data_IF_580488496626
#
_entry.id   IF_580488496626
#
_cell.length_a   1.000
_cell.length_b   1.000
_cell.length_c   1.000
_cell.angle_alpha   90.00
_cell.angle_beta   90.00
_cell.angle_gamma   90.00
#
_symmetry.space_group_name_H-M   'P 1'
#
loop_
_entity.id
_entity.type
_entity.pdbx_description
1 polymer ?
#
# COMPACT_ATOMS: atom_id res chain seq x y z
N UNK A 1 1.78 -18.74 -13.58
CA UNK A 1 1.10 -18.41 -12.90
C UNK A 1 -0.74 -18.66 -13.06
N UNK A 2 -1.51 -18.40 -14.62
CA UNK A 2 -2.44 -19.05 -15.35
C UNK A 2 -2.99 -20.70 -14.15
N UNK A 3 -1.60 -21.62 -14.59
CA UNK A 3 -2.19 -22.66 -14.23
C UNK A 3 -2.06 -23.24 -13.22
N UNK A 4 -1.83 -22.17 -12.14
CA UNK A 4 -1.81 -21.94 -10.64
C UNK A 4 -3.09 -21.57 -10.47
N UNK A 5 -2.84 -20.31 -10.82
CA UNK A 5 -4.62 -19.80 -10.30
C UNK A 5 -5.60 -20.37 -10.44
N UNK A 6 -5.98 -21.62 -11.92
CA UNK A 6 -6.86 -21.48 -11.84
C UNK A 6 -7.46 -23.46 -10.92
N UNK A 7 -6.34 -23.19 -10.22
CA UNK A 7 -6.63 -24.81 -9.30
C UNK A 7 -6.75 -23.70 -7.80
N UNK A 8 -7.35 -22.36 -7.55
CA UNK A 8 -7.66 -21.81 -6.51
C UNK A 8 -9.02 -21.77 -6.36
N UNK A 9 -9.75 -23.19 -5.54
CA UNK A 9 -10.79 -23.16 -5.59
C UNK A 9 -11.59 -22.02 -4.42
N UNK A 10 -12.48 -21.47 -5.09
CA UNK A 10 -13.32 -20.32 -4.26
C UNK A 10 -14.70 -21.41 -3.40
N UNK A 11 -14.78 -20.90 -2.05
CA UNK A 11 -15.91 -21.75 -1.81
C UNK A 11 -16.25 -20.79 -0.18
N UNK A 12 -17.44 -21.39 0.35
CA UNK A 12 -17.80 -20.93 1.95
C UNK A 12 -16.96 -21.58 3.06
N UNK A 13 -16.51 -20.58 4.08
CA UNK A 13 -15.79 -21.14 5.08
C UNK A 13 -15.97 -22.38 5.90
N UNK A 14 -17.46 -23.28 5.76
CA UNK A 14 -17.54 -24.24 6.00
C UNK A 14 -17.15 -25.23 5.15
N UNK A 15 -17.30 -25.18 3.96
CA UNK A 15 -17.15 -26.16 2.80
C UNK A 15 -15.90 -26.97 2.75
N UNK A 16 -15.86 -28.47 2.13
CA UNK A 16 -14.69 -29.72 2.42
C UNK A 16 -14.77 -30.05 0.84
N UNK A 17 -13.82 -30.26 0.96
CA UNK A 17 -12.59 -29.86 1.36
C UNK A 17 -12.32 -27.98 1.45
N UNK A 18 -11.50 -27.40 2.17
CA UNK A 18 -11.67 -26.14 3.04
C UNK A 18 -10.97 -25.31 1.65
N UNK A 19 -11.83 -24.36 1.48
CA UNK A 19 -11.50 -23.48 -0.19
C UNK A 19 -10.22 -22.89 0.25
N UNK A 20 -9.54 -22.12 -1.05
CA UNK A 20 -8.57 -21.05 -0.76
C UNK A 20 -8.72 -20.12 -0.47
N UNK A 21 -10.20 -19.64 -0.91
CA UNK A 21 -10.18 -18.14 -1.23
C UNK A 21 -11.81 -18.06 -0.80
N UNK A 22 -12.27 -17.15 0.53
CA UNK A 22 -13.69 -17.25 0.43
C UNK A 22 -14.15 -16.23 -0.65
N UNK A 23 -15.56 -16.18 -0.51
CA UNK A 23 -16.52 -14.86 -1.10
C UNK A 23 -15.78 -13.43 -0.47
N UNK A 24 -16.54 -12.86 -2.13
CA UNK A 24 -16.03 -11.39 -1.56
C UNK A 24 -17.09 -10.86 -0.67
N UNK A 25 -17.09 -9.77 0.07
CA UNK A 25 -18.29 -8.74 0.79
C UNK A 25 -19.59 -8.64 0.39
N UNK A 26 -19.40 -9.10 -0.81
CA UNK A 26 -21.15 -8.90 -1.18
C UNK A 26 -21.28 -9.49 -2.91
N UNK A 27 -22.51 -10.33 -3.46
CA UNK A 27 -22.85 -10.39 -4.77
C UNK A 27 -22.61 -8.96 -5.68
N UNK A 28 -23.12 -7.93 -5.25
CA UNK A 28 -22.20 -6.35 -6.13
C UNK A 28 -20.85 -6.61 -6.03
N UNK A 29 -20.29 -6.81 -5.45
CA UNK A 29 -18.49 -6.49 -5.37
C UNK A 29 -17.81 -7.76 -6.20
N UNK A 30 -18.74 -8.87 -6.02
CA UNK A 30 -18.21 -10.08 -7.20
C UNK A 30 -18.57 -9.44 -8.61
N UNK A 31 -19.95 -9.02 -8.48
CA UNK A 31 -20.08 -8.09 -10.42
C UNK A 31 -19.75 -6.95 -10.31
N UNK A 32 -19.11 -6.01 -9.70
CA UNK A 32 -17.89 -5.15 -10.01
C UNK A 32 -16.88 -5.76 -10.55
N UNK A 33 -16.02 -6.89 -9.52
CA UNK A 33 -15.17 -7.20 -10.48
C UNK A 33 -15.21 -8.12 -11.62
N UNK A 34 -15.67 -8.58 -11.97
CA UNK A 34 -16.54 -9.17 -13.45
C UNK A 34 -16.68 -7.72 -14.58
N UNK A 35 -17.54 -6.48 -14.38
CA UNK A 35 -17.39 -5.61 -14.83
C UNK A 35 -16.36 -4.94 -14.83
N UNK A 36 -15.47 -4.84 -14.18
CA UNK A 36 -14.03 -4.07 -14.08
C UNK A 36 -13.56 -5.11 -14.89
N UNK A 37 -12.91 -6.05 -15.19
CA UNK A 37 -12.38 -7.54 -16.28
C UNK A 37 -13.49 -7.18 -17.96
N UNK A 38 -14.61 -6.89 -18.09
CA UNK A 38 -14.77 -6.74 -19.40
C UNK A 38 -14.22 -5.23 -19.97
N UNK A 39 -13.92 -4.37 -18.54
CA UNK A 39 -14.54 -2.88 -19.38
C UNK A 39 -12.43 -3.13 -19.74
N UNK A 40 -11.51 -3.69 -18.73
CA UNK A 40 -9.90 -4.01 -19.35
C UNK A 40 -10.32 -4.76 -20.52
N UNK A 41 -10.75 -5.47 -21.11
CA UNK A 41 -10.99 -6.41 -22.00
C UNK A 41 -11.61 -5.70 -23.13
N UNK A 42 -12.52 -4.65 -22.68
CA UNK A 42 -12.79 -3.94 -24.12
C UNK A 42 -11.85 -2.50 -24.12
N UNK A 43 -10.93 -2.17 -23.77
CA UNK A 43 -10.21 -1.38 -23.64
C UNK A 43 -8.31 -2.29 -24.80
N UNK A 44 -8.80 -3.32 -24.93
CA UNK A 44 -7.83 -4.49 -25.69
C UNK A 44 -6.78 -5.05 -24.95
N UNK A 45 -7.18 -5.66 -23.69
CA UNK A 45 -7.10 -6.05 -22.22
C UNK A 45 -6.81 -7.23 -22.99
N UNK A 46 -5.73 -8.24 -22.64
CA UNK A 46 -5.66 -9.81 -23.04
C UNK A 46 -5.87 -10.65 -22.21
N UNK A 47 -6.98 -10.96 -22.06
CA UNK A 47 -7.67 -11.96 -21.20
C UNK A 47 -6.84 -13.36 -20.96
N UNK A 48 -5.78 -13.69 -20.44
CA UNK A 48 -5.15 -14.64 -19.99
C UNK A 48 -6.15 -15.96 -18.54
N UNK A 49 -6.77 -15.45 -17.68
CA UNK A 49 -7.49 -16.13 -17.36
C UNK A 49 -8.89 -15.29 -16.99
N UNK A 50 -10.23 -16.37 -17.41
CA UNK A 50 -11.52 -15.28 -16.95
C UNK A 50 -11.78 -15.08 -15.54
N UNK A 51 -12.23 -14.29 -15.19
CA UNK A 51 -12.52 -14.81 -13.74
C UNK A 51 -14.58 -14.91 -14.00
N UNK A 52 -14.78 -16.02 -12.89
CA UNK A 52 -16.44 -16.58 -13.35
C UNK A 52 -17.17 -16.25 -11.78
N UNK A 53 -18.00 -15.78 -11.69
CA UNK A 53 -19.12 -16.22 -10.87
C UNK A 53 -19.25 -17.82 -10.33
N UNK A 54 -19.26 -18.51 -9.86
CA UNK A 54 -19.52 -19.95 -9.63
C UNK A 54 -20.28 -20.42 -9.14
N UNK A 55 -22.12 -19.35 -8.42
CA UNK A 55 -23.13 -19.17 -8.42
C UNK A 55 -23.65 -17.93 -8.12
N UNK A 56 -25.34 -18.28 -9.55
CA UNK A 56 -25.52 -16.79 -8.97
C UNK A 56 -26.45 -16.30 -7.97
N UNK A 57 -26.66 -15.10 -7.41
CA UNK A 57 -26.87 -14.99 -5.90
C UNK A 57 -25.72 -14.80 -4.83
N UNK A 58 -24.61 -15.10 -5.29
CA UNK A 58 -23.95 -15.61 -4.56
C UNK A 58 -21.97 -14.34 -4.95
N UNK A 59 -21.51 -14.50 -3.50
CA UNK A 59 -20.03 -13.62 -3.88
C UNK A 59 -18.93 -14.42 -4.11
N UNK A 60 -19.42 -15.99 -4.68
CA UNK A 60 -17.93 -16.62 -4.59
C UNK A 60 -17.64 -16.47 -6.01
N UNK A 61 -16.29 -15.96 -6.35
CA UNK A 61 -16.19 -15.38 -7.79
C UNK A 61 -14.51 -16.63 -7.56
N UNK A 62 -14.34 -16.96 -9.14
CA UNK A 62 -12.96 -17.55 -9.46
C UNK A 62 -11.36 -16.56 -10.06
N UNK A 63 -10.19 -16.44 -9.62
CA UNK A 63 -9.58 -15.21 -9.88
C UNK A 63 -9.38 -15.21 -11.25
N UNK A 64 -9.56 -14.15 -11.74
CA UNK A 64 -8.74 -13.79 -13.22
C UNK A 64 -7.71 -13.07 -13.62
N UNK A 65 -6.78 -13.32 -14.51
CA UNK A 65 -5.72 -12.70 -15.08
C UNK A 65 -6.14 -11.80 -16.50
N UNK A 66 -5.74 -10.47 -16.18
CA UNK A 66 -5.74 -10.09 -17.53
C UNK A 66 -4.40 -9.06 -17.96
N UNK A 67 -4.16 -8.95 -19.29
CA UNK A 67 -2.52 -8.41 -19.75
C UNK A 67 -2.74 -7.43 -20.38
N UNK A 68 -2.41 -6.02 -19.97
CA UNK A 68 -2.44 -5.02 -20.41
C UNK A 68 -1.12 -4.36 -20.66
N UNK A 69 -0.45 -5.25 -21.58
CA UNK A 69 1.11 -4.95 -22.13
C UNK A 69 0.63 -3.76 -23.34
N UNK A 70 0.74 -2.41 -23.84
CA UNK A 70 0.36 -1.85 -24.81
C UNK A 70 -0.61 -0.89 -24.72
N UNK A 71 -1.75 -1.64 -24.26
CA UNK A 71 -2.91 -0.55 -23.30
C UNK A 71 -2.60 0.79 -22.79
N UNK A 72 -3.47 1.81 -23.25
CA UNK A 72 -3.05 3.13 -23.01
C UNK A 72 -4.55 3.54 -22.07
N UNK A 73 -4.68 4.59 -21.59
CA UNK A 73 -5.38 5.04 -20.33
C UNK A 73 -6.24 4.36 -19.73
N UNK A 74 -5.73 2.79 -19.14
CA UNK A 74 -5.80 1.82 -17.82
C UNK A 74 -6.23 2.91 -16.24
N UNK A 75 -7.29 2.74 -16.22
CA UNK A 75 -7.59 3.64 -15.07
C UNK A 75 -6.62 3.02 -13.89
N UNK A 76 -6.12 4.28 -12.93
CA UNK A 76 -5.63 4.12 -11.52
C UNK A 76 -6.39 3.89 -10.90
N UNK A 77 -7.06 2.64 -11.02
CA UNK A 77 -8.28 2.52 -9.73
C UNK A 77 -7.68 1.04 -9.13
N UNK A 78 -8.11 0.57 -8.43
CA UNK A 78 -8.15 -0.70 -7.42
C UNK A 78 -9.25 -1.45 -7.57
N UNK A 79 -9.14 -2.75 -8.00
CA UNK A 79 -10.34 -3.94 -8.23
C UNK A 79 -10.27 -4.57 -6.62
N UNK A 80 -11.15 -4.16 -6.31
CA UNK A 80 -11.26 -5.25 -4.70
C UNK A 80 -12.20 -6.39 -5.08
N UNK A 81 -11.21 -7.10 -5.36
CA UNK A 81 -11.17 -8.29 -5.59
C UNK A 81 -9.80 -9.60 -5.93
N UNK A 82 -10.49 -10.42 -6.73
CA UNK A 82 -9.35 -11.45 -7.24
C UNK A 82 -9.02 -11.41 -8.84
N UNK A 83 -8.70 -10.38 -9.37
CA UNK A 83 -8.22 -9.98 -10.78
C UNK A 83 -6.95 -9.47 -10.62
N UNK A 84 -6.02 -10.23 -11.30
CA UNK A 84 -4.54 -9.78 -11.42
C UNK A 84 -4.22 -8.91 -12.87
N UNK A 85 -4.15 -7.28 -12.84
CA UNK A 85 -3.63 -7.11 -14.07
C UNK A 85 -2.09 -7.12 -14.07
N UNK A 86 -1.74 -7.71 -15.30
CA UNK A 86 -0.30 -7.88 -15.40
C UNK A 86 0.23 -6.91 -16.74
N UNK A 87 1.36 -6.85 -16.39
CA UNK A 87 2.26 -5.80 -17.61
C UNK A 87 3.34 -5.97 -18.06
N UNK A 88 4.18 -6.68 -19.31
CA UNK A 88 5.27 -6.87 -19.43
C UNK A 88 6.37 -5.60 -19.61
N UNK A 89 7.65 -5.93 -19.04
CA UNK A 89 8.43 -4.77 -19.38
C UNK A 89 9.88 -5.01 -19.48
N UNK A 90 10.85 -4.62 -20.63
CA UNK A 90 11.59 -5.04 -21.14
C UNK A 90 12.82 -4.44 -20.06
N UNK A 91 13.08 -3.48 -19.68
CA UNK A 91 14.20 -3.25 -18.95
C UNK A 91 13.53 -3.21 -17.61
N UNK A 92 14.31 -3.66 -16.15
CA UNK A 92 14.05 -3.43 -14.84
C UNK A 92 13.67 -1.56 -14.63
N UNK A 93 14.59 -1.12 -15.08
CA UNK A 93 14.06 0.69 -14.58
C UNK A 93 12.82 0.98 -15.35
N UNK A 94 12.48 0.07 -16.46
CA UNK A 94 11.00 0.12 -17.16
C UNK A 94 9.94 -0.50 -16.13
N UNK A 95 10.21 -1.37 -15.44
CA UNK A 95 9.56 -2.22 -14.63
C UNK A 95 8.80 -1.10 -13.02
N UNK A 96 10.42 -0.72 -13.00
CA UNK A 96 10.26 0.60 -11.61
C UNK A 96 9.56 2.11 -11.61
N UNK A 97 9.47 1.90 -13.22
CA UNK A 97 8.63 3.40 -13.84
C UNK A 97 7.25 3.02 -13.92
N UNK A 98 6.96 2.06 -14.58
CA UNK A 98 5.72 1.28 -14.35
C UNK A 98 5.10 1.33 -13.26
N UNK A 99 5.69 0.40 -12.09
CA UNK A 99 5.45 0.25 -11.04
C UNK A 99 4.77 1.64 -9.91
N UNK A 100 5.60 2.60 -10.38
CA UNK A 100 5.88 4.34 -9.35
C UNK A 100 4.53 4.96 -10.33
N UNK A 101 4.02 4.66 -11.51
CA UNK A 101 3.08 5.15 -12.20
C UNK A 101 1.77 5.10 -11.46
N UNK A 102 1.42 5.79 -10.47
CA UNK A 102 -0.18 5.37 -10.16
C UNK A 102 0.06 6.48 -8.64
N UNK A 103 -1.58 6.87 -8.38
CA UNK A 103 -1.65 7.85 -7.56
C UNK A 103 -0.99 7.58 -5.96
N UNK A 104 -1.33 6.13 -5.57
CA UNK A 104 -1.49 5.01 -4.36
C UNK A 104 0.63 4.77 -4.54
N UNK A 105 0.61 4.10 -3.33
CA UNK A 105 1.76 4.00 -2.52
C UNK A 105 1.54 2.93 -1.73
N UNK A 106 0.73 1.89 -1.00
CA UNK A 106 0.95 1.33 0.08
C UNK A 106 2.15 0.66 0.18
N UNK A 107 1.95 -0.45 -0.68
CA UNK A 107 2.87 -1.63 -1.01
C UNK A 107 3.53 -2.08 -2.22
N UNK A 108 5.11 -2.20 -2.08
CA UNK A 108 5.86 -2.94 -3.53
C UNK A 108 6.69 -4.10 -3.24
N UNK A 109 7.02 -4.89 -3.85
CA UNK A 109 7.71 -5.68 -3.88
C UNK A 109 8.53 -6.16 -5.20
N UNK A 110 9.26 -6.98 -5.02
CA UNK A 110 10.25 -7.98 -5.91
C UNK A 110 10.16 -9.68 -5.84
N UNK A 111 10.03 -10.14 -6.60
CA UNK A 111 10.17 -11.91 -6.63
C UNK A 111 11.73 -11.82 -7.47
N UNK A 112 12.68 -11.70 -7.40
CA UNK A 112 13.54 -12.28 -7.95
C UNK A 112 15.00 -12.72 -7.65
N UNK A 113 15.86 -13.79 -8.21
CA UNK A 113 17.24 -13.89 -6.87
C UNK A 113 18.20 -12.94 -6.44
N UNK A 114 18.03 -11.47 -7.76
CA UNK A 114 19.10 -10.69 -7.82
C UNK A 114 18.81 -10.02 -6.63
N UNK A 115 19.95 -9.80 -5.77
CA UNK A 115 19.95 -8.49 -4.73
C UNK A 115 19.91 -7.23 -5.42
N UNK A 116 20.89 -7.11 -6.17
CA UNK A 116 20.66 -5.35 -6.63
C UNK A 116 20.07 -5.19 -7.38
N UNK A 117 18.90 -5.92 -7.44
CA UNK A 117 17.70 -5.04 -8.37
C UNK A 117 16.47 -4.88 -7.23
N UNK A 118 16.85 -5.45 -6.17
CA UNK A 118 15.64 -5.05 -5.02
C UNK A 118 16.43 -3.96 -4.49
N UNK A 119 18.05 -3.89 -3.91
CA UNK A 119 18.53 -2.73 -3.67
C UNK A 119 18.09 -1.78 -4.16
N UNK A 120 17.90 -1.88 -5.99
CA UNK A 120 17.76 0.07 -6.63
C UNK A 120 16.23 -0.17 -6.30
N UNK A 121 15.09 -1.13 -6.19
CA UNK A 121 13.57 -0.99 -6.13
C UNK A 121 13.63 -0.56 -4.85
N UNK A 122 14.18 -1.21 -3.91
CA UNK A 122 13.81 -0.26 -2.54
C UNK A 122 14.40 1.46 -2.49
N UNK A 123 15.58 1.73 -3.50
CA UNK A 123 15.84 3.22 -3.81
C UNK A 123 14.48 3.91 -4.25
N UNK A 124 14.13 3.59 -5.36
CA UNK A 124 13.15 3.93 -6.70
C UNK A 124 11.99 3.95 -6.50
N UNK A 125 11.28 2.60 -5.37
CA UNK A 125 9.76 3.01 -5.41
C UNK A 125 9.33 3.73 -4.61
N UNK A 126 8.50 4.11 -5.15
CA UNK A 126 7.46 5.25 -4.11
C UNK A 126 6.13 4.05 -3.55
N UNK A 127 6.58 3.90 -2.45
CA UNK A 127 5.49 3.18 -1.75
C UNK A 127 6.62 2.75 0.00
N UNK A 128 5.09 2.88 0.51
CA UNK A 128 5.52 2.60 2.15
C UNK A 128 6.02 1.30 2.75
N UNK A 129 5.83 0.39 1.96
CA UNK A 129 6.47 -1.00 1.94
C UNK A 129 6.65 -1.80 0.87
N UNK A 130 8.43 -1.84 0.74
CA UNK A 130 8.82 -2.20 0.00
C UNK A 130 9.61 -3.78 0.64
N UNK A 131 9.07 -5.10 0.03
CA UNK A 131 9.39 -6.55 -0.10
C UNK A 131 10.12 -7.35 -0.69
N UNK A 132 10.84 -8.23 -0.55
CA UNK A 132 11.63 -9.04 -1.31
C UNK A 132 11.30 -10.55 -1.11
N UNK A 133 11.15 -11.16 -2.29
CA UNK A 133 10.62 -12.59 -2.27
C UNK A 133 9.77 -12.40 -0.85
N UNK A 134 9.06 -12.26 -0.53
CA UNK A 134 7.83 -12.32 0.37
C UNK A 134 6.57 -11.83 -0.22
N UNK A 135 5.47 -12.02 0.68
CA UNK A 135 4.20 -11.41 0.32
C UNK A 135 4.16 -9.65 0.19
N UNK A 136 3.54 -9.79 -0.74
CA UNK A 136 3.54 -7.87 -0.71
C UNK A 136 2.71 -6.77 0.18
N UNK A 137 1.77 -7.92 1.26
CA UNK A 137 1.05 -7.52 1.79
C UNK A 137 1.42 -7.36 3.21
N UNK A 138 1.18 -6.55 3.90
CA UNK A 138 1.72 -6.87 5.44
C UNK A 138 3.18 -6.10 5.63
N UNK A 139 3.38 -5.89 7.15
CA UNK A 139 4.13 -5.35 7.74
C UNK A 139 4.62 -6.42 9.12
N UNK A 140 5.67 -6.58 9.51
CA UNK A 140 6.23 -6.37 11.09
C UNK A 140 5.25 -5.37 11.59
N UNK A 141 4.76 -5.54 12.94
CA UNK A 141 4.09 -4.55 14.13
C UNK A 141 5.27 -3.84 14.14
N UNK A 142 6.40 -3.56 14.80
CA UNK A 142 7.26 -3.25 15.24
C UNK A 142 8.33 -2.14 13.96
N UNK A 143 7.49 -2.91 12.78
CA UNK A 143 7.95 -1.53 11.46
C UNK A 143 6.80 -0.56 11.08
N UNK A 144 7.25 0.69 10.42
CA UNK A 144 6.24 1.75 9.75
C UNK A 144 5.07 0.59 9.41
N UNK A 145 4.08 1.01 9.41
CA UNK A 145 2.84 0.84 8.37
C UNK A 145 2.25 1.98 7.95
N UNK A 146 2.37 2.26 6.79
CA UNK A 146 1.47 3.56 5.85
C UNK A 146 1.98 3.75 4.61
N UNK A 147 1.36 4.43 3.90
CA UNK A 147 1.33 4.61 2.37
C UNK A 147 1.56 5.92 2.02
N UNK A 148 2.02 6.36 1.19
CA UNK A 148 2.42 7.36 0.22
C UNK A 148 1.33 8.03 -0.84
N UNK A 149 0.89 9.07 -1.41
CA UNK A 149 -0.25 9.26 -1.99
C UNK A 149 -1.30 9.17 -1.53
N UNK A 150 -2.38 8.94 -3.03
CA UNK A 150 -3.30 8.51 -2.30
C UNK A 150 -3.55 6.91 -1.14
N UNK A 151 -2.32 6.31 -0.97
CA UNK A 151 -2.68 5.59 0.11
C UNK A 151 -2.33 5.66 1.44
N UNK A 152 -1.81 6.97 2.34
CA UNK A 152 -1.75 7.57 3.09
C UNK A 152 -1.48 8.56 3.61
N UNK A 153 -1.43 9.25 4.69
CA UNK A 153 -1.72 10.58 5.34
C UNK A 153 -0.34 10.67 6.10
N UNK A 154 1.15 10.61 5.28
CA UNK A 154 2.23 10.81 5.57
C UNK A 154 2.63 10.75 6.97
N UNK A 155 1.92 9.85 7.63
CA UNK A 155 2.16 10.00 8.97
C UNK A 155 2.33 7.66 9.10
N UNK A 156 2.56 7.07 9.52
CA UNK A 156 3.24 5.91 9.39
C UNK A 156 2.19 5.22 10.78
N UNK A 157 1.57 3.95 10.99
CA UNK A 157 1.06 3.90 11.72
C UNK A 157 1.87 2.32 12.70
N UNK A 158 1.51 1.40 13.18
CA UNK A 158 1.83 0.57 14.07
C UNK A 158 3.00 1.00 14.87
N UNK A 159 4.39 0.75 14.81
CA UNK A 159 5.47 1.40 15.71
C UNK A 159 5.69 2.87 16.16
N UNK A 160 5.05 3.53 14.64
CA UNK A 160 4.79 4.72 15.25
C UNK A 160 3.51 5.63 15.50
N UNK A 161 2.49 4.84 15.52
CA UNK A 161 1.62 5.73 15.82
C UNK A 161 2.06 6.35 17.31
N UNK A 162 2.69 5.79 18.74
CA UNK A 162 2.59 6.34 19.53
C UNK A 162 3.51 8.33 19.53
N UNK A 163 3.73 8.09 18.39
CA UNK A 163 4.34 9.51 18.15
C UNK A 163 3.22 10.69 17.39
N UNK A 164 2.34 10.12 17.05
CA UNK A 164 1.36 11.13 16.60
C UNK A 164 0.38 10.85 17.36
N UNK A 165 -0.13 10.15 18.19
CA UNK A 165 -0.94 10.28 19.48
C UNK A 165 -0.64 11.23 20.37
N UNK A 166 0.65 11.82 20.46
CA UNK A 166 0.63 12.64 21.25
C UNK A 166 1.13 13.91 20.41
N UNK A 167 1.05 15.11 21.71
CA UNK A 167 1.90 16.61 20.76
C UNK A 167 3.20 16.74 21.45
N UNK A 168 4.23 16.81 20.84
CA UNK A 168 5.60 17.15 21.55
C UNK A 168 5.55 18.83 21.82
N UNK A 169 5.33 18.32 23.27
CA UNK A 169 6.06 19.84 23.99
C UNK A 169 7.14 20.06 24.52
N UNK A 170 7.69 21.69 24.29
CA UNK A 170 9.03 21.48 25.07
C UNK A 170 8.40 22.12 26.23
N UNK A 171 8.85 22.26 27.19
CA UNK A 171 9.38 23.16 28.56
C UNK A 171 11.01 23.53 28.67
N UNK A 172 11.04 24.96 29.92
CA UNK A 172 12.01 25.02 30.27
C UNK A 172 11.74 25.55 31.85
N UNK A 173 12.77 24.65 32.63
CA UNK A 173 11.67 24.49 34.35
C UNK A 173 13.02 25.05 35.24
N UNK A 174 12.48 25.80 36.49
CA UNK A 174 12.89 26.17 36.67
C UNK A 174 12.66 26.33 38.16
N UNK A 175 13.17 25.47 39.73
CA UNK A 175 12.77 25.59 40.53
C UNK A 175 12.55 27.14 41.37
N UNK A 176 13.64 28.19 40.91
CA UNK A 176 13.49 29.27 41.19
C UNK A 176 13.55 30.49 40.47
N UNK A 177 12.57 31.44 40.91
CA UNK A 177 12.73 32.35 40.19
C UNK A 177 14.11 33.41 40.39
N UNK A 178 15.28 33.11 39.65
CA UNK A 178 16.45 34.19 39.57
C UNK A 178 16.73 34.70 38.35
N UNK A 179 17.14 36.55 38.91
CA UNK A 179 17.73 37.22 37.38
C UNK A 179 18.76 36.57 36.90
N UNK A 180 19.09 36.54 35.52
CA UNK A 180 20.38 35.41 35.08
C UNK A 180 21.79 36.49 35.12
N UNK A 181 22.49 36.15 35.60
CA UNK A 181 23.56 36.36 36.01
C UNK A 181 24.51 37.38 35.31
N UNK A 182 24.15 37.56 34.21
CA UNK A 182 24.10 38.67 32.98
C UNK A 182 23.03 38.91 32.34
N UNK A 183 22.56 40.24 32.25
CA UNK A 183 21.78 41.08 31.32
C UNK A 183 22.17 41.31 30.38
N UNK A 184 20.62 41.00 28.92
CA UNK A 184 21.17 41.90 28.22
C UNK A 184 21.53 43.14 27.76
N UNK A 185 22.47 43.53 26.89
CA UNK A 185 22.88 44.65 26.92
C UNK A 185 21.17 45.80 26.46
N UNK A 186 21.41 47.00 27.05
CA UNK A 186 20.64 48.16 27.37
C UNK A 186 19.07 47.31 28.63
N UNK A 187 19.70 46.59 29.23
CA UNK A 187 18.58 46.22 30.59
C UNK A 187 19.77 46.56 32.03
N UNK A 188 18.81 47.17 32.39
CA UNK A 188 19.66 47.94 33.87
C UNK A 188 18.61 47.98 34.91
N UNK A 189 19.16 46.78 35.58
CA UNK A 189 17.93 46.70 36.97
C UNK A 189 18.94 47.18 38.24
N UNK A 190 19.26 48.42 38.04
CA UNK A 190 19.50 49.72 39.70
C UNK A 190 18.74 49.30 40.30
N UNK A 191 19.15 49.21 41.71
CA UNK A 191 18.39 48.69 42.70
C UNK A 191 17.56 49.35 43.49
N UNK A 192 16.87 50.58 42.57
CA UNK A 192 16.07 51.39 42.56
C UNK A 192 14.49 50.53 42.16
N UNK A 193 14.68 50.01 41.14
CA UNK A 193 13.59 49.43 40.59
C UNK A 193 12.79 47.82 40.94
N UNK A 194 13.87 47.46 41.95
CA UNK A 194 13.22 46.27 42.70
C UNK A 194 12.98 46.04 44.28
N UNK A 195 11.94 47.01 44.33
CA UNK A 195 11.20 47.21 45.51
C UNK A 195 9.85 47.31 45.46
#
# INVERSE_FOLDING_TARGET
>A
LVAVSQRLTPGNWDDEPQPFIGGLISEQAAQQVVTAWQQLEAMGGRTLLAPRLLQAGTSLLTPGIIEMTGVAGVPDEEVFGPLLRVWRYDTFDEAIRMANNTRFGLSCGLVSPEREKFEQLLLEARAGIVNWNKPLTGAASTAPFGGIGASGNHRPSAWYAADYCAWPMASLESDSLTLPATLNPGLDFSDEVVR
#
